data_IF_492042374725
#
_entry.id   IF_492042374725
#
_cell.length_a   1.000
_cell.length_b   1.000
_cell.length_c   1.000
_cell.angle_alpha   90.00
_cell.angle_beta   90.00
_cell.angle_gamma   90.00
#
_symmetry.space_group_name_H-M   'P 1'
#
loop_
_entity.id
_entity.type
_entity.pdbx_description
1 polymer ?
#
# COMPACT_ATOMS: atom_id res chain seq x y z
N UNK A 1 5.54 -21.02 15.59
CA UNK A 1 4.69 -20.68 15.00
C UNK A 1 4.47 -18.70 15.02
N UNK A 2 4.93 -17.82 14.49
CA UNK A 2 4.81 -16.30 15.30
C UNK A 2 4.05 -15.89 14.35
N UNK A 3 3.51 -14.79 14.78
CA UNK A 3 2.68 -13.62 13.77
C UNK A 3 3.18 -12.42 13.99
N UNK A 4 3.48 -11.61 13.22
CA UNK A 4 4.21 -10.36 13.21
C UNK A 4 3.10 -9.29 12.19
N UNK A 5 3.18 -8.04 12.60
CA UNK A 5 1.82 -7.30 11.80
C UNK A 5 3.16 -6.23 11.73
N UNK A 6 3.10 -5.19 10.81
CA UNK A 6 3.29 -3.64 10.65
C UNK A 6 2.51 -3.09 9.98
N UNK A 7 2.00 -1.72 10.78
CA UNK A 7 0.88 -1.30 10.02
C UNK A 7 1.45 -0.09 10.04
N UNK A 8 1.03 1.02 9.13
CA UNK A 8 1.45 2.25 8.69
C UNK A 8 0.62 2.78 8.37
N UNK A 9 0.35 3.74 8.93
CA UNK A 9 -0.80 5.09 8.78
C UNK A 9 -0.40 6.65 8.49
N UNK A 10 -0.29 6.92 7.13
CA UNK A 10 0.29 8.84 7.63
C UNK A 10 -1.15 9.33 7.02
N UNK A 11 -1.35 10.22 7.85
CA UNK A 11 -2.48 11.34 7.32
C UNK A 11 -1.94 12.79 7.64
N UNK A 12 -0.89 13.18 8.20
CA UNK A 12 0.08 14.26 8.30
C UNK A 12 1.39 14.15 7.60
N UNK A 13 1.56 15.00 7.28
CA UNK A 13 2.55 14.98 6.18
C UNK A 13 3.81 16.31 6.48
N UNK A 14 5.00 16.15 6.30
CA UNK A 14 5.56 17.46 6.75
C UNK A 14 5.36 18.43 4.92
N UNK A 15 5.49 17.66 4.19
CA UNK A 15 4.88 18.17 3.21
C UNK A 15 3.61 19.23 3.36
N UNK A 16 3.67 20.68 3.33
CA UNK A 16 2.49 21.45 3.23
C UNK A 16 1.07 20.96 2.15
N UNK A 17 -0.08 20.68 2.95
CA UNK A 17 -1.48 20.49 2.20
C UNK A 17 -0.93 19.31 1.38
N UNK A 18 -0.96 17.97 2.24
CA UNK A 18 -0.27 16.63 1.72
C UNK A 18 -1.23 15.82 2.76
N UNK A 19 -2.21 16.52 3.10
CA UNK A 19 -2.76 15.99 4.54
C UNK A 19 -3.77 15.00 4.39
N UNK A 20 -4.20 13.71 4.49
CA UNK A 20 -5.27 12.59 4.43
C UNK A 20 -6.00 12.68 6.16
N UNK A 21 -6.50 11.93 5.74
CA UNK A 21 -7.90 11.93 7.08
C UNK A 21 -7.97 10.37 7.55
N UNK A 22 -8.28 9.64 7.04
CA UNK A 22 -8.15 8.01 6.76
C UNK A 22 -7.85 6.99 7.07
N UNK A 23 -6.13 7.51 7.18
CA UNK A 23 -4.81 6.77 7.37
C UNK A 23 -4.85 6.36 8.60
N UNK A 24 -5.19 6.80 9.50
CA UNK A 24 -4.71 6.35 11.28
C UNK A 24 -5.96 5.44 11.24
N UNK A 25 -7.20 5.65 10.72
CA UNK A 25 -8.53 4.76 11.03
C UNK A 25 -7.97 3.35 10.03
N UNK A 26 -8.10 3.16 8.90
CA UNK A 26 -6.88 2.31 8.37
C UNK A 26 -6.06 1.46 8.95
N UNK A 27 -5.20 2.10 9.45
CA UNK A 27 -4.52 0.80 10.61
C UNK A 27 -5.07 0.50 11.39
N UNK A 28 -5.79 0.83 12.16
CA UNK A 28 -6.97 0.46 13.22
C UNK A 28 -7.70 -0.68 13.21
N UNK A 29 -8.32 -0.21 11.99
CA UNK A 29 -9.39 -1.54 11.21
C UNK A 29 -8.49 -2.75 11.14
N UNK A 30 -7.39 -2.79 10.54
CA UNK A 30 -6.36 -3.37 10.31
C UNK A 30 -6.07 -4.49 11.31
N UNK A 31 -5.49 -3.65 12.09
CA UNK A 31 -5.25 -4.04 13.69
C UNK A 31 -6.59 -4.80 14.31
N UNK A 32 -7.59 -4.15 14.31
CA UNK A 32 -8.44 -4.97 15.15
C UNK A 32 -9.11 -6.27 14.46
N UNK A 33 -9.24 -6.25 12.93
CA UNK A 33 -9.27 -7.23 12.17
C UNK A 33 -8.28 -8.02 13.11
N UNK A 34 -7.07 -8.31 12.76
CA UNK A 34 -5.86 -9.56 12.69
C UNK A 34 -6.01 -9.68 14.31
N UNK A 35 -6.40 -9.04 15.71
CA UNK A 35 -6.50 -9.38 16.77
C UNK A 35 -7.41 -10.57 16.66
N UNK A 36 -8.92 -9.61 16.03
CA UNK A 36 -9.88 -10.32 16.61
C UNK A 36 -10.45 -11.95 16.03
N UNK A 37 -10.05 -11.97 14.55
CA UNK A 37 -9.51 -13.00 13.84
C UNK A 37 -8.75 -13.55 13.17
N UNK A 38 -7.58 -13.16 13.69
CA UNK A 38 -6.40 -14.02 12.50
C UNK A 38 -5.79 -13.78 14.11
N UNK A 39 -5.74 -14.20 15.04
CA UNK A 39 -5.45 -14.63 16.31
C UNK A 39 -3.65 -13.81 16.75
N UNK A 40 -3.38 -13.40 16.03
CA UNK A 40 -2.83 -11.64 16.19
C UNK A 40 -2.53 -10.83 17.95
N UNK A 41 -1.74 -10.90 18.51
CA UNK A 41 -1.28 -10.61 19.79
C UNK A 41 -1.43 -9.37 19.94
N UNK A 42 -1.09 -8.00 21.04
CA UNK A 42 -0.85 -6.73 20.84
C UNK A 42 0.74 -6.30 20.61
N UNK A 43 1.69 -7.55 20.83
CA UNK A 43 2.69 -7.29 21.65
C UNK A 43 3.52 -8.21 20.06
N UNK A 44 2.25 -8.48 19.11
CA UNK A 44 3.03 -9.28 17.74
C UNK A 44 2.50 -8.22 16.22
N UNK A 45 1.76 -6.79 16.90
CA UNK A 45 2.13 -5.72 15.87
C UNK A 45 2.33 -4.54 16.08
N UNK A 46 3.40 -4.31 15.43
CA UNK A 46 3.85 -3.05 15.59
C UNK A 46 2.93 -2.08 14.64
N UNK A 47 2.88 -0.42 15.14
CA UNK A 47 2.10 0.34 14.36
C UNK A 47 3.34 1.60 14.50
N UNK A 48 3.01 2.33 13.19
CA UNK A 48 3.51 3.61 13.09
C UNK A 48 2.54 4.49 12.40
N UNK A 49 2.14 5.67 12.80
CA UNK A 49 1.45 6.87 12.58
C UNK A 49 2.10 8.06 12.76
N UNK A 50 1.51 8.86 11.50
CA UNK A 50 2.05 10.27 11.17
C UNK A 50 3.28 10.80 11.28
N UNK A 51 3.87 11.88 12.46
CA UNK A 51 5.00 11.68 12.87
C UNK A 51 5.87 10.98 13.35
N UNK A 52 5.81 9.50 13.75
CA UNK A 52 6.35 8.49 13.73
C UNK A 52 6.47 7.73 12.46
N UNK A 53 5.78 7.46 11.35
CA UNK A 53 5.79 6.76 10.16
C UNK A 53 6.93 7.49 9.36
N UNK A 54 8.15 8.14 9.93
CA UNK A 54 9.17 8.17 9.16
C UNK A 54 9.76 7.20 8.28
N UNK A 55 10.60 7.32 7.17
CA UNK A 55 10.99 6.79 6.02
C UNK A 55 12.22 4.90 7.14
N UNK A 56 12.97 6.16 8.08
CA UNK A 56 13.60 5.13 8.76
C UNK A 56 12.94 4.70 9.46
N UNK A 57 12.02 5.08 10.25
CA UNK A 57 11.09 4.16 11.43
C UNK A 57 10.40 3.14 10.55
N UNK A 58 9.83 3.18 9.38
CA UNK A 58 9.34 2.02 8.47
C UNK A 58 10.52 1.01 8.66
N UNK A 59 11.47 1.51 7.68
CA UNK A 59 12.58 1.01 7.74
C UNK A 59 13.24 -0.25 8.63
N UNK A 60 13.24 0.75 10.21
CA UNK A 60 14.00 -0.35 11.32
C UNK A 60 12.35 -1.46 11.55
N UNK A 61 10.90 -1.00 10.97
CA UNK A 61 10.10 -2.37 11.60
C UNK A 61 9.88 -3.46 10.40
N UNK A 62 10.24 -2.86 9.20
CA UNK A 62 10.41 -3.69 8.27
C UNK A 62 11.63 -4.48 8.26
N UNK A 63 12.67 -4.28 8.95
CA UNK A 63 13.69 -5.21 9.44
C UNK A 63 12.77 -6.09 10.64
N UNK A 64 12.81 -5.56 11.51
CA UNK A 64 11.93 -6.06 12.36
C UNK A 64 11.22 -7.66 11.87
N UNK A 65 9.86 -7.01 11.18
CA UNK A 65 9.44 -8.12 10.50
C UNK A 65 9.65 -8.93 10.00
N UNK A 66 10.96 -8.78 9.66
CA UNK A 66 11.13 -9.76 8.36
C UNK A 66 12.12 -10.61 9.54
N UNK A 67 12.97 -9.89 10.46
CA UNK A 67 14.02 -11.02 11.37
C UNK A 67 13.97 -11.80 11.73
N UNK A 68 14.42 -13.15 11.49
CA UNK A 68 14.04 -14.08 12.09
C UNK A 68 13.20 -15.05 12.42
N UNK A 69 12.41 -14.57 11.42
CA UNK A 69 10.85 -15.59 10.40
C UNK A 69 11.61 -16.89 9.91
N UNK A 70 10.64 -18.01 10.36
CA UNK A 70 10.46 -19.30 9.56
C UNK A 70 9.32 -19.93 9.10
N UNK A 71 9.67 -21.18 8.34
CA UNK A 71 8.63 -21.63 8.09
C UNK A 71 7.27 -22.04 8.51
N UNK A 72 6.23 -21.38 7.98
CA UNK A 72 4.93 -21.63 9.11
C UNK A 72 4.38 -20.46 9.43
N UNK A 73 5.54 -19.06 9.40
CA UNK A 73 5.10 -18.13 10.24
C UNK A 73 4.24 -17.04 9.40
N UNK A 74 3.63 -16.00 9.86
CA UNK A 74 2.67 -15.40 9.38
C UNK A 74 3.43 -13.62 9.25
N UNK A 75 3.12 -13.16 8.32
CA UNK A 75 3.51 -11.44 8.31
C UNK A 75 2.45 -10.89 7.55
N UNK A 76 2.52 -9.94 8.07
CA UNK A 76 1.44 -8.89 7.34
C UNK A 76 2.21 -7.13 7.47
N UNK A 77 2.14 -6.73 6.01
CA UNK A 77 2.54 -5.16 5.67
C UNK A 77 1.33 -4.77 5.17
N UNK A 78 1.26 -3.60 6.11
CA UNK A 78 -0.19 -2.58 5.69
C UNK A 78 0.45 -1.13 5.61
N UNK A 79 -0.04 -0.54 4.78
CA UNK A 79 0.68 0.99 4.45
C UNK A 79 -0.66 1.47 4.15
N UNK A 80 -1.40 3.02 4.49
CA UNK A 80 -2.21 3.52 4.21
C UNK A 80 -1.64 4.95 4.37
N UNK A 81 -1.59 5.65 3.30
CA UNK A 81 -0.73 7.12 2.90
C UNK A 81 -0.75 7.09 1.43
N UNK A 82 -0.75 8.63 0.71
CA UNK A 82 0.34 8.64 0.06
C UNK A 82 1.09 8.12 -0.50
N UNK A 83 1.00 7.59 -1.83
CA UNK A 83 2.23 7.34 -2.95
C UNK A 83 2.12 8.30 -4.15
N UNK A 84 2.85 8.15 -5.09
CA UNK A 84 3.26 8.78 -6.19
C UNK A 84 4.54 8.12 -7.32
N UNK A 85 5.31 8.84 -7.84
CA UNK A 85 6.05 8.51 -8.71
C UNK A 85 7.28 9.50 -9.55
N UNK A 86 8.10 8.63 -9.28
CA UNK A 86 9.34 9.82 -9.77
C UNK A 86 10.49 9.21 -10.30
N UNK A 87 11.24 9.56 -11.39
CA UNK A 87 11.45 8.30 -12.87
C UNK A 87 12.38 7.79 -11.81
N UNK A 88 12.52 6.85 -12.78
CA UNK A 88 13.89 5.71 -12.56
C UNK A 88 14.91 5.84 -12.89
N UNK A 89 15.53 5.38 -11.38
CA UNK A 89 17.18 5.44 -11.52
C UNK A 89 17.99 4.37 -12.14
N UNK A 90 17.65 3.28 -11.56
CA UNK A 90 18.22 2.11 -11.94
C UNK A 90 18.41 1.57 -13.17
N UNK A 91 17.02 2.06 -13.66
CA UNK A 91 17.38 1.51 -15.23
C UNK A 91 16.02 0.12 -15.58
N UNK A 92 15.91 -0.17 -14.84
CA UNK A 92 15.00 -1.75 -14.42
C UNK A 92 12.84 -1.25 -14.90
N UNK A 93 12.92 -0.16 -14.95
CA UNK A 93 11.28 0.35 -15.51
C UNK A 93 11.54 0.13 -16.86
N UNK A 94 11.53 -0.77 -17.87
CA UNK A 94 11.73 -0.77 -18.65
C UNK A 94 10.44 -0.04 -20.40
N UNK A 95 9.42 -0.02 -19.21
CA UNK A 95 8.28 0.70 -20.09
C UNK A 95 7.71 1.88 -19.63
N UNK A 96 7.68 2.30 -18.88
CA UNK A 96 7.02 3.94 -18.38
C UNK A 96 8.54 4.96 -17.80
N UNK A 97 9.31 4.09 -17.60
CA UNK A 97 10.57 3.88 -16.73
C UNK A 97 10.17 5.42 -15.15
N UNK A 98 9.54 5.03 -14.66
CA UNK A 98 8.73 5.47 -13.59
C UNK A 98 8.87 4.51 -12.17
N UNK A 99 9.73 4.82 -11.35
CA UNK A 99 9.39 4.16 -9.87
C UNK A 99 7.67 4.80 -9.34
N UNK A 100 7.35 3.61 -8.93
CA UNK A 100 6.33 3.59 -7.83
C UNK A 100 7.02 3.79 -6.41
N UNK A 101 6.58 4.86 -5.66
CA UNK A 101 7.07 5.49 -4.46
C UNK A 101 5.79 5.40 -2.86
N UNK A 102 6.02 5.07 -1.83
CA UNK A 102 5.02 5.37 -1.05
C UNK A 102 5.98 6.55 -0.23
N UNK A 103 5.43 7.57 0.15
CA UNK A 103 5.46 8.76 0.62
C UNK A 103 5.05 8.44 2.84
N UNK A 104 6.42 8.31 3.05
CA UNK A 104 6.51 8.71 4.47
C UNK A 104 5.98 9.80 4.97
N UNK A 105 5.84 10.17 6.47
CA UNK A 105 5.45 11.36 7.08
C UNK A 105 6.39 12.31 6.65
N UNK A 106 7.85 11.79 6.72
CA UNK A 106 8.76 13.34 6.50
C UNK A 106 9.51 13.21 5.04
N UNK A 107 8.71 12.89 4.44
CA UNK A 107 8.60 12.50 2.62
C UNK A 107 9.35 13.96 2.05
N UNK A 108 10.48 13.81 1.09
CA UNK A 108 10.33 15.51 0.38
C UNK A 108 10.73 14.51 -1.30
N UNK A 109 11.07 14.92 -1.95
CA UNK A 109 10.88 15.06 -3.44
C UNK A 109 12.71 14.84 -4.15
N UNK A 110 13.56 14.59 -2.72
CA UNK A 110 15.19 14.26 -2.82
C UNK A 110 15.97 13.04 -3.02
N UNK A 111 15.03 12.43 -2.24
CA UNK A 111 15.16 10.89 -1.61
C UNK A 111 14.33 10.40 -0.70
N UNK A 112 13.52 10.93 0.14
CA UNK A 112 13.18 10.48 1.69
C UNK A 112 11.76 9.96 1.32
N UNK A 113 11.68 8.72 0.21
CA UNK A 113 10.71 8.21 -0.46
C UNK A 113 11.28 6.46 -0.34
N UNK A 114 9.95 5.79 -0.26
CA UNK A 114 9.99 4.34 0.03
C UNK A 114 9.74 3.98 -1.74
N UNK A 115 11.25 3.31 -2.79
CA UNK A 115 10.43 2.60 -3.87
C UNK A 115 10.29 1.17 -3.67
N UNK A 116 9.57 0.43 -4.32
CA UNK A 116 9.37 -0.75 -4.40
C UNK A 116 10.45 -1.59 -4.25
N UNK A 117 11.47 -1.50 -4.94
CA UNK A 117 13.15 -2.14 -5.02
C UNK A 117 13.59 -2.23 -3.31
N UNK A 118 13.52 -0.94 -2.50
CA UNK A 118 13.64 -0.76 -1.29
C UNK A 118 12.80 -2.16 -0.57
N UNK A 119 11.22 -1.83 -0.92
CA UNK A 119 10.34 -2.97 0.51
C UNK A 119 10.84 -4.28 -0.55
N UNK A 120 11.34 -4.68 -2.13
CA UNK A 120 11.72 -5.72 -2.35
C UNK A 120 12.68 -6.52 -1.61
N UNK A 121 13.86 -5.44 -1.24
CA UNK A 121 14.89 -5.83 -0.76
C UNK A 121 14.65 -6.56 0.79
N UNK A 122 13.90 -6.17 1.86
CA UNK A 122 12.72 -6.54 2.61
C UNK A 122 12.66 -8.00 2.51
N UNK A 123 11.65 -7.37 1.17
CA UNK A 123 10.60 -8.63 1.15
C UNK A 123 11.62 -10.12 0.79
N UNK A 124 12.59 -10.07 -0.11
CA UNK A 124 12.97 -10.87 -0.41
C UNK A 124 14.02 -11.97 0.78
N UNK A 125 14.14 -11.09 1.61
CA UNK A 125 14.62 -12.06 3.04
C UNK A 125 13.49 -12.92 3.35
N UNK A 126 12.61 -12.87 3.39
CA UNK A 126 11.69 -13.76 3.64
C UNK A 126 12.06 -15.35 3.19
N UNK A 127 12.17 -16.32 3.92
CA UNK A 127 12.11 -17.47 3.14
C UNK A 127 10.92 -18.19 2.92
N UNK A 128 11.05 -19.35 2.17
CA UNK A 128 9.89 -19.56 1.40
C UNK A 128 9.12 -20.76 2.36
N UNK A 129 7.98 -20.75 2.68
CA UNK A 129 7.16 -21.58 3.51
C UNK A 129 6.32 -20.49 4.55
N UNK A 130 7.21 -19.34 4.45
CA UNK A 130 6.79 -17.79 5.33
C UNK A 130 5.18 -17.65 4.69
N UNK A 131 4.71 -16.74 5.32
CA UNK A 131 3.04 -16.38 4.62
C UNK A 131 3.46 -14.86 4.68
N UNK A 132 3.49 -14.12 3.74
CA UNK A 132 3.58 -12.44 3.70
C UNK A 132 2.45 -12.01 3.15
N UNK A 133 1.43 -11.23 3.66
CA UNK A 133 0.14 -10.26 2.69
C UNK A 133 0.90 -8.98 2.82
N UNK A 134 0.86 -8.37 1.69
CA UNK A 134 1.05 -7.00 1.71
C UNK A 134 0.03 -6.31 1.33
N UNK A 135 -0.99 -5.49 2.24
CA UNK A 135 -1.92 -4.14 1.74
C UNK A 135 -1.35 -2.81 1.36
N UNK A 136 -1.26 -2.52 0.33
CA UNK A 136 -0.90 -1.22 0.16
C UNK A 136 -2.38 -0.11 -0.13
N UNK A 137 -2.42 0.42 0.67
CA UNK A 137 -4.13 1.80 0.18
C UNK A 137 -3.43 2.93 -0.13
N UNK A 138 -2.70 3.58 -0.88
CA UNK A 138 -1.96 4.45 -1.88
C UNK A 138 -2.30 4.05 -3.27
N UNK A 139 -1.80 5.60 -3.60
CA UNK A 139 -2.11 5.58 -5.40
C UNK A 139 -0.87 5.73 -5.91
N UNK A 140 -0.10 5.06 -7.34
CA UNK A 140 0.63 4.90 -7.51
C UNK A 140 0.97 5.84 -9.01
N UNK A 141 -0.59 6.39 -9.42
CA UNK A 141 -0.03 6.71 -10.82
C UNK A 141 -1.13 8.55 -10.70
N UNK A 142 -0.71 9.26 -11.29
CA UNK A 142 -1.83 10.86 -11.54
C UNK A 142 -3.03 10.66 -12.24
N UNK A 143 -3.04 9.62 -13.24
CA UNK A 143 -4.41 9.35 -13.96
C UNK A 143 -5.45 9.60 -14.07
N UNK A 144 -5.65 8.88 -12.65
CA UNK A 144 -6.99 9.13 -11.70
C UNK A 144 -7.30 10.86 -10.96
N UNK A 145 -6.22 11.27 -11.23
CA UNK A 145 -6.63 12.56 -10.69
C UNK A 145 -7.87 14.00 -11.37
N UNK A 146 -7.22 14.05 -11.85
CA UNK A 146 -8.48 14.68 -12.81
C UNK A 146 -10.41 14.47 -12.39
N UNK A 147 -10.62 13.10 -11.95
CA UNK A 147 -12.01 12.55 -11.75
C UNK A 147 -11.86 12.92 -9.97
N UNK A 148 -10.86 12.70 -9.23
CA UNK A 148 -10.58 12.69 -7.91
C UNK A 148 -10.80 14.38 -7.75
N UNK A 149 -10.19 15.38 -8.47
CA UNK A 149 -10.48 16.92 -8.42
C UNK A 149 -11.98 17.06 -8.50
N UNK A 150 -12.77 16.74 -9.65
CA UNK A 150 -14.09 16.69 -9.46
C UNK A 150 -15.25 16.34 -8.56
N UNK A 151 -14.30 14.85 -7.97
CA UNK A 151 -14.95 14.78 -7.28
C UNK A 151 -15.11 15.65 -5.46
N UNK A 152 -13.48 16.00 -5.62
CA UNK A 152 -13.31 16.94 -3.98
C UNK A 152 -14.32 18.25 -3.94
N UNK A 153 -14.70 18.14 -4.89
CA UNK A 153 -16.03 19.50 -5.22
C UNK A 153 -17.40 19.64 -4.57
N UNK A 154 -17.67 17.97 -4.18
CA UNK A 154 -18.72 17.33 -4.38
C UNK A 154 -19.09 17.63 -2.25
N UNK A 155 -20.31 17.23 -1.88
CA UNK A 155 -20.78 17.58 -0.63
C UNK A 155 -19.72 16.35 0.14
N UNK A 156 -19.12 16.70 0.96
CA UNK A 156 -18.26 15.83 2.31
C UNK A 156 -18.20 14.46 2.39
N UNK A 157 -19.64 14.35 2.37
CA UNK A 157 -19.98 12.74 1.84
C UNK A 157 -19.77 12.35 0.94
N UNK A 158 -19.84 12.57 -0.18
CA UNK A 158 -19.41 12.47 -1.73
C UNK A 158 -17.92 12.48 -2.15
N UNK A 159 -17.48 13.52 -1.31
CA UNK A 159 -16.26 14.01 -2.07
C UNK A 159 -15.10 12.86 -1.18
N UNK A 160 -14.05 12.83 -1.72
CA UNK A 160 -12.99 11.66 -1.30
C UNK A 160 -11.49 12.70 -1.83
N UNK A 161 -10.64 12.88 -0.73
CA UNK A 161 -9.09 13.02 -1.47
C UNK A 161 -8.33 11.89 -1.97
N UNK A 162 -7.43 12.27 -3.33
CA UNK A 162 -6.77 11.73 -4.13
C UNK A 162 -5.67 10.93 -2.82
N UNK A 163 -5.30 9.84 -2.97
CA UNK A 163 -4.17 9.35 -2.37
C UNK A 163 -2.96 9.46 -3.15
N UNK A 164 -2.98 9.74 -4.45
CA UNK A 164 -1.84 10.44 -5.41
C UNK A 164 -1.61 11.42 -5.13
N UNK A 165 -0.03 11.79 -4.63
CA UNK A 165 0.76 13.20 -4.45
C UNK A 165 1.67 13.06 -5.86
N UNK A 166 0.75 14.42 -6.14
CA UNK A 166 1.96 15.09 -7.58
C UNK A 166 2.69 15.14 -7.20
N UNK A 167 4.21 14.69 -8.35
CA UNK A 167 5.06 15.15 -8.16
C UNK A 167 5.35 16.62 -8.66
N UNK A 168 6.36 18.12 -8.08
CA UNK A 168 5.96 19.17 -8.46
C UNK A 168 6.67 19.65 -9.91
N UNK A 169 6.55 20.46 -10.22
CA UNK A 169 7.07 20.95 -11.63
C UNK A 169 8.31 20.87 -11.87
N UNK A 170 9.14 20.89 -10.71
CA UNK A 170 10.95 21.11 -10.85
C UNK A 170 11.32 19.65 -11.32
N UNK A 171 10.52 18.84 -10.01
CA UNK A 171 10.85 17.57 -10.24
C UNK A 171 10.25 16.60 -11.60
N UNK A 172 9.33 17.05 -12.12
CA UNK A 172 8.82 16.53 -13.19
C UNK A 172 9.93 17.29 -14.19
N UNK A 173 10.64 18.27 -14.41
CA UNK A 173 11.21 18.74 -15.19
C UNK A 173 12.39 18.64 -15.19
N UNK A 174 13.28 17.51 -13.87
CA UNK A 174 13.96 16.46 -14.31
C UNK A 174 13.85 15.78 -15.02
N UNK A 175 12.70 15.08 -15.04
CA UNK A 175 12.60 14.17 -15.58
C UNK A 175 12.17 14.21 -17.48
N UNK A 176 12.97 15.58 -17.78
CA UNK A 176 13.05 15.90 -18.83
C UNK A 176 14.57 15.70 -19.38
N UNK A 177 16.03 16.16 -18.73
CA UNK A 177 17.17 16.60 -18.94
C UNK A 177 18.40 15.63 -19.11
N UNK A 178 17.84 14.33 -18.25
CA UNK A 178 19.00 13.41 -18.34
C UNK A 178 18.72 12.21 -19.36
N UNK A 179 19.53 12.51 -20.59
CA UNK A 179 19.68 11.82 -21.67
C UNK A 179 21.06 10.74 -21.14
N UNK A 180 21.64 11.05 -20.55
CA UNK A 180 22.87 10.55 -20.16
C UNK A 180 22.95 8.89 -19.42
N UNK A 181 22.76 7.87 -20.08
CA UNK A 181 23.96 6.51 -19.60
C UNK A 181 22.69 6.15 -18.31
N UNK A 182 21.86 5.74 -18.66
CA UNK A 182 21.38 4.66 -17.43
C UNK A 182 21.74 3.00 -18.61
N UNK A 183 22.54 2.65 -17.56
CA UNK A 183 22.86 1.28 -18.20
C UNK A 183 21.55 0.30 -17.72
N UNK A 184 21.27 -0.61 -19.10
CA UNK A 184 20.35 -1.00 -19.21
C UNK A 184 20.79 -2.42 -18.56
N UNK A 185 20.46 -2.79 -16.81
CA UNK A 185 20.59 -3.50 -16.37
C UNK A 185 19.22 -4.88 -16.71
N UNK A 186 20.23 -5.92 -17.82
CA UNK A 186 19.42 -6.72 -17.66
C UNK A 186 19.15 -7.36 -16.75
N UNK A 187 17.65 -7.39 -16.07
CA UNK A 187 17.64 -8.16 -15.22
C UNK A 187 18.15 -9.64 -14.84
N UNK A 188 18.55 -10.17 -14.32
CA UNK A 188 18.35 -11.48 -13.50
C UNK A 188 17.32 -11.49 -12.85
N UNK A 189 15.89 -12.49 -14.09
CA UNK A 189 14.98 -12.32 -13.42
C UNK A 189 14.68 -13.06 -12.05
N UNK A 190 14.09 -12.29 -11.47
CA UNK A 190 14.09 -12.12 -9.86
C UNK A 190 13.99 -13.91 -9.47
N UNK A 191 14.57 -14.80 -9.09
CA UNK A 191 15.06 -15.91 -8.72
C UNK A 191 13.87 -16.70 -7.90
N UNK A 192 13.17 -15.52 -7.33
CA UNK A 192 11.84 -16.32 -6.70
C UNK A 192 10.92 -15.28 -6.69
N UNK A 193 9.65 -15.82 -7.60
CA UNK A 193 8.36 -15.79 -7.78
C UNK A 193 7.63 -15.48 -6.25
N UNK A 194 7.71 -13.97 -5.82
CA UNK A 194 7.28 -13.31 -4.44
C UNK A 194 6.52 -14.44 -4.03
N UNK A 195 7.24 -14.58 -2.88
CA UNK A 195 6.53 -15.52 -2.01
C UNK A 195 5.37 -15.18 -0.90
N UNK A 196 4.79 -13.87 -1.35
CA UNK A 196 4.29 -13.01 -1.07
C UNK A 196 2.92 -13.01 -1.91
N UNK A 197 1.64 -12.39 -1.23
CA UNK A 197 0.12 -12.01 -1.57
C UNK A 197 0.20 -10.29 -1.16
N UNK A 198 0.25 -9.42 -2.64
CA UNK A 198 0.19 -7.96 -2.26
C UNK A 198 -1.77 -7.68 -2.60
N UNK A 199 -1.95 -7.32 -1.99
CA UNK A 199 -3.16 -5.93 -2.14
C UNK A 199 -3.48 -4.22 -2.35
N UNK A 200 -3.87 -4.17 -3.62
CA UNK A 200 -2.90 -2.56 -4.23
C UNK A 200 -4.63 -2.03 -4.05
N UNK A 201 -4.64 -0.96 -3.74
CA UNK A 201 -5.91 -0.42 -3.54
C UNK A 201 -6.46 0.39 -5.07
N UNK A 202 -5.55 0.52 -6.10
CA UNK A 202 -5.96 0.43 -7.32
C UNK A 202 -5.26 0.47 -8.38
N UNK A 203 -5.74 -0.02 -9.55
CA UNK A 203 -4.68 0.07 -10.87
C UNK A 203 -3.38 0.95 -10.68
N UNK A 204 -2.65 0.87 -11.42
CA UNK A 204 -1.66 1.77 -11.88
C UNK A 204 -1.94 2.89 -13.06
N UNK A 205 -3.62 2.84 -13.59
CA UNK A 205 -4.09 3.80 -13.74
C UNK A 205 -5.32 4.85 -13.17
N UNK A 206 -4.96 4.45 -11.91
CA UNK A 206 -6.10 4.82 -11.29
C UNK A 206 -5.90 5.73 -10.04
N UNK A 207 -6.48 6.20 -8.83
CA UNK A 207 -5.91 6.58 -7.80
C UNK A 207 -7.13 5.81 -6.53
N UNK A 208 -6.72 5.60 -5.47
CA UNK A 208 -7.31 5.58 -3.89
C UNK A 208 -7.61 6.34 -3.62
N UNK A 209 -9.01 6.11 -2.89
CA UNK A 209 -9.55 7.45 -2.40
C UNK A 209 -9.47 7.70 -0.71
N UNK A 210 -9.33 8.58 -0.01
CA UNK A 210 -9.17 8.48 1.24
C UNK A 210 -10.85 9.56 1.49
N UNK A 211 -11.79 8.81 2.13
CA UNK A 211 -13.37 9.05 2.10
C UNK A 211 -13.87 9.24 3.39
N UNK A 212 -14.84 10.38 3.29
CA UNK A 212 -15.85 9.72 4.61
C UNK A 212 -17.13 8.87 4.17
N UNK A 213 -16.92 7.59 5.41
CA UNK A 213 -17.26 6.06 4.94
C UNK A 213 -18.32 6.44 6.53
N UNK A 214 -19.81 6.16 6.67
CA UNK A 214 -20.17 5.83 7.71
C UNK A 214 -19.87 6.69 9.34
N UNK A 215 -19.83 7.67 8.84
CA UNK A 215 -19.44 8.73 10.00
C UNK A 215 -17.64 8.57 10.19
N UNK A 216 -17.10 8.43 9.63
CA UNK A 216 -15.53 8.82 9.89
C UNK A 216 -15.16 8.60 8.71
N UNK A 217 -13.63 9.16 8.43
CA UNK A 217 -12.72 9.15 7.20
C UNK A 217 -12.20 7.99 7.30
N UNK A 218 -11.71 7.38 6.01
CA UNK A 218 -11.53 6.06 5.75
C UNK A 218 -10.55 5.87 4.57
N UNK A 219 -10.13 5.02 4.22
CA UNK A 219 -9.43 4.78 2.94
C UNK A 219 -10.33 3.71 2.56
N UNK A 220 -11.06 3.87 0.72
CA UNK A 220 -12.13 3.19 0.69
C UNK A 220 -12.01 1.65 0.29
N UNK A 221 -10.58 1.19 0.07
CA UNK A 221 -9.91 -0.15 0.24
C UNK A 221 -9.85 -0.81 0.97
N UNK A 222 -9.12 0.11 2.50
CA UNK A 222 -9.10 -0.92 3.40
C UNK A 222 -10.06 -0.82 4.56
N UNK A 223 -11.15 0.16 4.23
CA UNK A 223 -12.69 0.12 4.30
C UNK A 223 -13.31 -1.26 4.54
N UNK A 224 -13.72 -1.41 3.08
CA UNK A 224 -14.67 -2.43 2.60
C UNK A 224 -13.98 -3.76 2.84
N UNK A 225 -12.18 -3.74 2.84
CA UNK A 225 -11.49 -4.60 2.67
C UNK A 225 -11.59 -5.52 4.18
N UNK A 226 -11.78 -4.56 5.50
CA UNK A 226 -12.11 -4.65 6.62
C UNK A 226 -13.17 -4.98 7.11
N UNK A 227 -14.24 -4.63 6.51
CA UNK A 227 -15.64 -4.68 6.23
C UNK A 227 -15.85 -6.36 5.64
N UNK A 228 -15.37 -6.75 4.66
CA UNK A 228 -15.95 -8.30 4.43
C UNK A 228 -15.20 -9.13 5.18
N UNK A 229 -14.09 -8.82 5.77
CA UNK A 229 -13.54 -10.04 6.61
C UNK A 229 -14.10 -9.83 8.02
N UNK A 230 -14.58 -8.79 8.54
CA UNK A 230 -15.93 -8.57 9.49
C UNK A 230 -16.88 -9.74 9.47
N UNK A 231 -17.28 -9.43 8.33
CA UNK A 231 -18.84 -9.88 8.01
C UNK A 231 -18.42 -11.26 7.18
N UNK A 232 -17.20 -11.96 7.76
CA UNK A 232 -16.86 -13.42 6.94
C UNK A 232 -16.27 -13.75 8.27
N UNK A 233 -15.70 -12.81 9.73
CA UNK A 233 -15.03 -13.65 10.37
C UNK A 233 -13.60 -13.94 10.21
N UNK A 234 -12.98 -13.26 8.80
CA UNK A 234 -11.52 -13.77 8.52
C UNK A 234 -11.83 -14.67 7.57
N UNK A 235 -12.97 -15.49 7.53
CA UNK A 235 -12.88 -17.08 6.89
C UNK A 235 -13.44 -16.85 5.47
N UNK A 236 -12.55 -16.04 4.39
CA UNK A 236 -12.66 -15.86 3.48
C UNK A 236 -11.80 -15.50 2.29
N UNK A 237 -11.76 -16.71 1.18
CA UNK A 237 -10.69 -16.61 -0.10
C UNK A 237 -10.06 -15.52 -0.44
N UNK A 238 -8.97 -15.11 -0.62
CA UNK A 238 -8.24 -13.59 -1.36
C UNK A 238 -9.09 -13.51 -2.59
N UNK A 239 -9.07 -14.55 -3.35
CA UNK A 239 -10.10 -14.10 -4.65
C UNK A 239 -11.33 -13.45 -4.37
N UNK A 240 -12.10 -13.97 -3.90
CA UNK A 240 -14.07 -13.92 -2.78
C UNK A 240 -13.92 -12.52 -2.34
N UNK A 241 -13.10 -12.35 -1.42
CA UNK A 241 -12.15 -10.94 -0.75
C UNK A 241 -12.60 -9.85 -1.76
N UNK A 242 -11.66 -10.37 -3.06
CA UNK A 242 -11.68 -9.34 -3.78
C UNK A 242 -12.42 -9.05 -4.99
N UNK A 243 -13.45 -10.23 -4.86
CA UNK A 243 -14.82 -10.11 -5.82
C UNK A 243 -15.20 -9.01 -5.23
N UNK A 244 -15.18 -9.44 -3.69
CA UNK A 244 -16.67 -8.48 -2.74
C UNK A 244 -16.30 -7.36 -2.57
N UNK A 245 -14.92 -7.29 -2.71
CA UNK A 245 -14.69 -5.30 -2.25
C UNK A 245 -14.50 -4.66 -3.34
N UNK A 246 -14.18 -5.44 -4.70
CA UNK A 246 -14.46 -4.81 -6.36
C UNK A 246 -16.29 -4.45 -6.38
N UNK A 247 -16.90 -5.29 -5.97
CA UNK A 247 -18.28 -5.08 -6.05
C UNK A 247 -19.06 -3.71 -5.06
N UNK A 248 -18.16 -3.61 -3.80
CA UNK A 248 -18.76 -2.51 -3.27
C UNK A 248 -18.10 -1.51 -3.78
N UNK A 249 -17.16 -1.34 -3.50
CA UNK A 249 -16.37 0.05 -4.45
C UNK A 249 -16.81 0.49 -5.43
N UNK A 250 -17.31 -0.40 -6.57
CA UNK A 250 -18.26 0.02 -7.63
C UNK A 250 -19.53 0.53 -7.43
N UNK A 251 -20.41 -0.53 -6.58
CA UNK A 251 -21.75 0.11 -5.68
C UNK A 251 -21.72 1.70 -5.38
N UNK A 252 -20.67 1.84 -4.62
CA UNK A 252 -20.51 3.30 -3.43
C UNK A 252 -19.98 4.25 -4.63
N UNK A 253 -19.61 4.02 -5.66
CA UNK A 253 -19.26 5.29 -6.87
C UNK A 253 -17.74 5.43 -6.72
N UNK A 254 -16.86 4.26 -6.28
CA UNK A 254 -15.73 4.63 -6.64
C UNK A 254 -14.75 4.10 -7.90
N UNK A 255 -13.98 4.93 -8.79
CA UNK A 255 -13.66 4.37 -9.88
C UNK A 255 -12.25 3.57 -9.84
N UNK A 256 -12.00 3.10 -8.38
CA UNK A 256 -10.99 2.61 -8.21
C UNK A 256 -10.88 1.02 -8.47
N UNK A 257 -10.01 0.32 -8.59
CA UNK A 257 -9.97 -1.07 -9.23
C UNK A 257 -9.10 -1.46 -8.46
N UNK A 258 -8.98 -2.27 -6.89
CA UNK A 258 -8.19 -2.98 -6.50
C UNK A 258 -7.29 -4.33 -6.89
N UNK A 259 -6.14 -4.79 -6.92
CA UNK A 259 -5.49 -5.65 -7.12
C UNK A 259 -5.12 -6.71 -6.50
N UNK A 260 -4.95 -7.74 -7.26
CA UNK A 260 -4.06 -8.80 -6.45
C UNK A 260 -3.26 -10.00 -7.03
N UNK A 261 -2.26 -9.36 -6.12
CA UNK A 261 -0.81 -9.73 -7.21
C UNK A 261 -0.35 -11.52 -6.28
N UNK A 262 -0.40 -12.45 -6.53
CA UNK A 262 -0.27 -13.52 -6.08
C UNK A 262 -0.08 -14.74 -6.60
N UNK A 263 0.76 -15.72 -6.50
CA UNK A 263 0.88 -16.94 -7.16
C UNK A 263 -0.45 -17.64 -7.49
N UNK A 264 -1.21 -18.50 -8.13
CA UNK A 264 -2.16 -18.57 -8.72
C UNK A 264 -2.78 -19.49 -7.38
N UNK A 265 -2.00 -20.59 -7.23
CA UNK A 265 -2.58 -21.87 -5.75
C UNK A 265 -2.91 -20.53 -4.05
N UNK A 266 -2.29 -19.16 -3.93
CA UNK A 266 -2.80 -18.69 -3.28
C UNK A 266 -4.27 -17.82 -3.47
N UNK A 267 -4.84 -17.57 -4.09
CA UNK A 267 -5.73 -16.66 -4.95
C UNK A 267 -6.47 -17.62 -4.09
N UNK A 268 -6.93 -18.60 -3.81
CA UNK A 268 -7.71 -20.12 -3.25
C UNK A 268 -8.03 -19.92 -1.84
N UNK A 269 -6.45 -19.84 -1.04
CA UNK A 269 -6.53 -19.49 0.03
C UNK A 269 -6.94 -17.90 1.12
N UNK A 270 -7.14 -18.42 2.48
CA UNK A 270 -7.60 -17.24 2.46
C UNK A 270 -6.42 -16.10 3.47
N UNK A 271 -6.95 -14.86 4.12
CA UNK A 271 -5.68 -14.29 4.45
C UNK A 271 -5.28 -14.65 5.24
N UNK A 272 -3.45 -14.78 5.59
CA UNK A 272 -2.63 -15.59 6.00
C UNK A 272 -2.62 -16.89 5.93
N UNK A 273 -3.23 -17.39 5.21
CA UNK A 273 -3.19 -18.62 4.97
C UNK A 273 -2.19 -18.83 3.76
#
# INVERSE_FOLDING_TARGET
>A
MANKALLVGVNRYRLPGADLQGCVNDVTNVRDVLLKYFGFTVKQVRVLVDARATKAAIFKRLEWLVKGVKAGDRLLFHFSGHGSQIRDRSGDELKDRLDEILCPHDMDWDGTYIIDDELKTFFGKVPTGVRLDVLLDCCHSGTGTREAFAMAALPEERAFRPRFLPPPIDILCRQMDEEEDLQVRRLLKATNPANHALFAGCRDNQTSADAYIEGSYNGAFTYYFCKHLRDTQGNLARSELMKRLRASLKFEGYSQVPQLECQAARRKKRLLD
#
